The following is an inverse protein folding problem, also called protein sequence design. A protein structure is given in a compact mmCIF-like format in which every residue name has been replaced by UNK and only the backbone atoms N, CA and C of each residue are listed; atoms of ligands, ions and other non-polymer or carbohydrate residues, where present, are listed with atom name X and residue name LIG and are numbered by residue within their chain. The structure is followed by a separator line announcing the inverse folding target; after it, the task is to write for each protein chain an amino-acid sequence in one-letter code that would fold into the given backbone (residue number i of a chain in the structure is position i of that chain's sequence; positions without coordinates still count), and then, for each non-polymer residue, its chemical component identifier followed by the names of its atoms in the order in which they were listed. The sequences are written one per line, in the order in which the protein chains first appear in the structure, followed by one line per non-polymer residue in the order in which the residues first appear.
data_IF_160621833730
#
_entry.id   IF_160621833730
#
_cell.length_a   1.000
_cell.length_b   1.000
_cell.length_c   1.000
_cell.angle_alpha   90.00
_cell.angle_beta   90.00
_cell.angle_gamma   90.00
#
_symmetry.space_group_name_H-M   'P 1'
#
loop_
_entity.id
_entity.type
_entity.pdbx_description
1 polymer ?
#
# COMPACT_ATOMS: atom_id res chain seq x y z
N UNK A 1 -7.44 -0.09 -0.41
CA UNK A 1 -6.83 -0.19 1.31
C UNK A 1 -6.20 -1.48 1.09
N UNK A 2 -5.26 -1.54 2.06
CA UNK A 2 -4.65 -3.01 2.30
C UNK A 2 -4.06 -3.12 3.74
N UNK A 3 -4.37 -4.13 4.80
CA UNK A 3 -3.95 -3.47 5.98
C UNK A 3 -2.93 -5.39 6.23
N UNK A 4 -1.98 -5.24 6.67
CA UNK A 4 -1.41 -6.29 7.31
C UNK A 4 -1.27 -7.66 6.43
N UNK A 5 -1.22 -7.57 4.93
CA UNK A 5 -1.65 -8.46 3.97
C UNK A 5 0.08 -9.04 3.18
N UNK A 6 0.45 -7.68 3.05
CA UNK A 6 2.24 -7.38 1.88
C UNK A 6 3.09 -8.41 2.95
N UNK A 7 3.40 -8.86 3.93
CA UNK A 7 4.55 -9.01 4.94
C UNK A 7 4.15 -10.63 4.39
N UNK A 8 2.99 -10.78 3.90
CA UNK A 8 2.82 -13.00 3.96
C UNK A 8 2.95 -13.51 2.36
N UNK A 9 3.10 -12.00 1.31
CA UNK A 9 3.03 -12.36 -0.05
C UNK A 9 4.81 -13.02 -0.33
N UNK A 10 4.86 -13.77 -0.98
CA UNK A 10 5.64 -14.67 -1.15
C UNK A 10 6.66 -13.40 -2.17
N UNK A 11 8.26 -13.52 -2.30
CA UNK A 11 8.98 -12.79 -2.82
C UNK A 11 8.48 -12.74 -4.37
N UNK A 12 7.96 -13.60 -5.05
CA UNK A 12 7.67 -13.66 -6.41
C UNK A 12 6.92 -12.56 -7.28
N UNK A 13 5.54 -12.64 -5.86
CA UNK A 13 4.22 -12.03 -5.84
C UNK A 13 4.19 -10.54 -5.42
N UNK A 14 5.26 -10.01 -5.10
CA UNK A 14 5.23 -8.63 -4.08
C UNK A 14 4.90 -7.55 -5.32
N UNK A 15 5.74 -7.63 -6.89
CA UNK A 15 5.34 -6.71 -7.97
C UNK A 15 3.62 -6.95 -8.17
N UNK A 16 3.19 -7.85 -8.35
CA UNK A 16 1.81 -8.35 -8.91
C UNK A 16 0.83 -7.43 -7.56
N UNK A 17 1.64 -7.78 -6.43
CA UNK A 17 0.27 -7.46 -5.25
C UNK A 17 0.42 -5.77 -5.20
N UNK A 18 1.68 -4.95 -5.52
CA UNK A 18 1.96 -3.78 -5.32
C UNK A 18 1.19 -3.21 -6.74
N UNK A 19 1.24 -3.59 -7.99
CA UNK A 19 0.63 -3.47 -9.40
C UNK A 19 -1.19 -3.68 -9.09
N UNK A 20 -1.47 -4.33 -8.08
CA UNK A 20 -3.11 -4.50 -8.23
C UNK A 20 -3.56 -3.40 -7.06
N UNK A 21 -2.71 -2.77 -6.08
CA UNK A 21 -3.08 -2.14 -5.30
C UNK A 21 -3.24 -0.27 -5.90
N UNK A 22 -1.83 -0.26 -6.84
CA UNK A 22 -1.60 1.10 -7.47
C UNK A 22 -2.29 0.85 -8.54
N UNK A 23 -2.73 0.04 -9.51
CA UNK A 23 -4.00 0.20 -10.57
C UNK A 23 -5.08 0.55 -10.70
N UNK A 24 -5.65 0.32 -8.83
CA UNK A 24 -7.12 0.35 -8.22
C UNK A 24 -6.99 1.57 -7.72
N UNK A 25 -6.13 2.54 -6.86
CA UNK A 25 -6.36 3.01 -5.85
C UNK A 25 -6.16 4.52 -6.91
N UNK A 26 -7.48 4.82 -7.18
CA UNK A 26 -7.92 6.06 -8.05
C UNK A 26 -6.97 7.64 -7.22
N UNK A 27 -7.85 7.54 -5.92
CA UNK A 27 -7.31 8.83 -5.47
C UNK A 27 -6.24 8.83 -4.22
N UNK A 28 -5.61 7.36 -3.72
CA UNK A 28 -5.00 6.93 -2.80
C UNK A 28 -4.75 5.86 -2.32
N UNK A 29 -4.21 5.49 -1.36
CA UNK A 29 -4.26 3.94 -0.59
C UNK A 29 -3.56 4.73 0.94
N UNK A 30 -4.16 3.48 1.28
CA UNK A 30 -4.45 2.92 3.18
C UNK A 30 -3.47 1.86 2.96
N UNK A 31 -2.46 2.18 3.72
CA UNK A 31 -1.24 0.73 3.87
C UNK A 31 -1.03 0.45 4.98
N UNK A 32 -0.85 -0.85 5.57
CA UNK A 32 -0.40 -1.07 6.56
C UNK A 32 0.32 -2.35 6.10
N UNK A 33 1.83 -1.98 6.47
CA UNK A 33 2.70 -3.41 5.85
C UNK A 33 3.87 -3.54 7.12
N UNK A 34 3.71 -4.96 7.56
CA UNK A 34 4.81 -5.06 8.69
C UNK A 34 6.54 -4.62 9.21
N UNK A 35 6.75 -3.97 9.87
CA UNK A 35 8.04 -2.95 9.71
C UNK A 35 9.11 -4.39 10.03
N UNK A 36 10.42 -4.21 9.40
CA UNK A 36 11.45 -5.45 10.62
C UNK A 36 11.37 -5.74 11.82
N UNK A 37 11.56 -7.13 12.09
CA UNK A 37 11.00 -7.09 13.46
C UNK A 37 9.80 -7.16 14.04
N UNK A 38 8.78 -6.56 13.78
CA UNK A 38 7.65 -6.87 14.23
C UNK A 38 6.95 -8.12 14.90
N UNK A 39 7.65 -9.17 13.77
CA UNK A 39 7.39 -11.21 13.75
C UNK A 39 5.76 -10.48 13.61
N UNK A 40 5.53 -12.64 13.47
CA UNK A 40 3.87 -12.63 13.45
C UNK A 40 3.89 -14.03 12.38
N UNK A 41 2.94 -14.66 12.42
CA UNK A 41 2.65 -15.61 11.42
C UNK A 41 2.73 -15.60 10.28
N UNK A 42 4.05 -16.34 10.02
CA UNK A 42 4.10 -16.19 8.00
C UNK A 42 4.29 -14.93 7.23
N UNK A 43 5.03 -13.96 8.72
CA UNK A 43 5.56 -12.63 8.16
C UNK A 43 6.93 -12.99 7.31
N UNK A 44 6.97 -13.48 6.30
CA UNK A 44 8.14 -13.57 5.56
C UNK A 44 9.13 -12.56 4.62
N UNK A 45 8.12 -11.51 4.93
CA UNK A 45 8.17 -9.92 3.44
C UNK A 45 8.22 -8.54 4.80
N UNK A 46 8.47 -8.76 5.48
CA UNK A 46 8.61 -7.17 6.42
C UNK A 46 9.49 -6.16 5.57
N UNK A 47 9.31 -5.22 5.62
CA UNK A 47 10.12 -3.49 4.67
C UNK A 47 9.89 -2.74 5.61
N UNK A 48 11.03 -2.35 5.40
CA UNK A 48 10.90 -0.75 6.64
C UNK A 48 10.52 0.26 5.96
N UNK A 49 9.79 1.13 6.34
CA UNK A 49 8.86 2.47 6.51
C UNK A 49 9.62 3.34 4.83
N UNK A 50 10.86 3.25 4.99
CA UNK A 50 11.21 4.12 3.86
C UNK A 50 11.63 3.24 2.75
N UNK A 51 11.74 2.10 2.78
CA UNK A 51 11.12 1.29 1.38
C UNK A 51 9.91 1.48 0.69
N UNK A 52 9.20 1.06 1.95
CA UNK A 52 7.79 1.51 1.00
C UNK A 52 6.94 2.88 0.92
N UNK A 53 8.21 4.01 1.11
CA UNK A 53 7.61 5.20 0.73
C UNK A 53 8.23 5.36 -0.32
N UNK A 54 9.70 5.23 -0.48
CA UNK A 54 9.98 5.08 -2.25
C UNK A 54 9.53 4.23 -3.12
N UNK A 55 9.41 3.55 -2.98
CA UNK A 55 8.53 2.19 -3.83
C UNK A 55 7.48 2.92 -3.96
N UNK A 56 6.19 3.83 -3.23
CA UNK A 56 4.68 4.61 -3.84
C UNK A 56 5.07 5.77 -4.08
N UNK A 57 6.23 6.14 -3.84
CA UNK A 57 6.63 7.41 -4.74
C UNK A 57 7.14 6.97 -6.40
N UNK A 58 7.67 6.49 -6.34
CA UNK A 58 8.11 5.76 -7.95
C UNK A 58 7.01 5.34 -8.85
N UNK A 59 5.89 5.19 -7.95
CA UNK A 59 4.63 4.49 -8.54
C UNK A 59 3.54 5.54 -8.70
N UNK A 60 3.95 6.97 -8.23
CA UNK A 60 3.45 8.12 -8.12
C UNK A 60 2.26 8.40 -7.19
N UNK A 61 2.55 8.02 -6.17
CA UNK A 61 1.84 7.93 -4.50
C UNK A 61 3.02 9.31 -4.01
N UNK A 62 2.83 10.51 -2.94
CA UNK A 62 2.86 11.21 -2.32
C UNK A 62 2.84 10.29 -0.83
N UNK A 63 3.71 10.46 0.19
CA UNK A 63 3.48 10.02 1.59
C UNK A 63 2.35 10.98 2.28
N UNK A 64 1.25 11.41 2.60
CA UNK A 64 0.53 11.61 3.14
C UNK A 64 0.53 11.73 5.21
N UNK A 65 1.50 12.84 5.57
CA UNK A 65 2.11 12.64 7.15
C UNK A 65 0.87 12.92 7.81
N UNK A 66 0.28 13.95 7.71
CA UNK A 66 -0.65 14.67 8.59
C UNK A 66 -1.50 13.05 8.84
N UNK A 67 -2.51 13.00 7.70
CA UNK A 67 -3.35 12.02 7.36
C UNK A 67 -3.21 10.25 8.41
N UNK A 68 -1.70 10.04 8.06
CA UNK A 68 -1.26 8.96 8.40
C UNK A 68 -1.25 9.10 10.14
N UNK A 69 -0.96 10.16 10.64
CA UNK A 69 -0.32 10.35 12.12
C UNK A 69 -1.94 10.44 12.72
N UNK A 70 -3.08 10.88 11.89
CA UNK A 70 -4.27 11.03 13.01
C UNK A 70 -4.88 9.20 12.92
N UNK A 71 -4.72 8.53 11.69
CA UNK A 71 -4.92 7.27 11.79
C UNK A 71 -4.13 6.34 12.75
N UNK A 72 -3.23 6.39 12.99
CA UNK A 72 -1.68 6.03 13.49
C UNK A 72 -2.54 6.46 15.17
N UNK A 73 -2.92 7.54 15.76
CA UNK A 73 -3.27 8.21 16.57
C UNK A 73 -4.53 7.25 16.98
N UNK A 74 -5.69 7.48 16.00
CA UNK A 74 -6.74 6.37 16.07
C UNK A 74 -6.89 4.70 15.99
N UNK A 75 -5.92 4.23 15.84
CA UNK A 75 -5.44 2.87 15.80
C UNK A 75 -5.26 2.36 17.40
N UNK A 76 -6.25 1.34 17.51
CA UNK A 76 -6.08 0.32 19.36
C UNK A 76 -5.18 -0.33 19.17
N UNK A 77 -4.51 -1.02 17.95
CA UNK A 77 -3.92 -2.09 18.11
C UNK A 77 -2.24 -1.40 17.78
N UNK A 78 -1.43 -1.94 18.22
CA UNK A 78 -0.04 -1.80 18.23
C UNK A 78 0.69 -1.75 17.14
N UNK A 79 0.69 -2.53 16.33
CA UNK A 79 0.99 -3.20 15.42
C UNK A 79 0.27 -2.21 14.13
N UNK A 80 -0.70 -2.01 14.30
CA UNK A 80 -1.48 -1.35 13.34
C UNK A 80 -1.20 0.26 13.58
N UNK A 81 -0.70 0.77 14.55
CA UNK A 81 -0.81 1.89 14.90
C UNK A 81 0.71 2.05 14.52
N UNK A 82 1.85 1.20 14.41
CA UNK A 82 3.15 1.64 13.84
C UNK A 82 3.22 1.57 12.39
N UNK A 83 2.39 0.75 11.85
CA UNK A 83 2.53 0.49 10.33
C UNK A 83 1.19 1.20 9.48
N UNK A 84 0.25 1.57 9.99
CA UNK A 84 -0.52 2.44 8.81
C UNK A 84 0.06 3.70 8.40
N UNK A 85 -0.62 4.17 7.29
CA UNK A 85 0.42 4.88 6.48
C UNK A 85 -1.12 4.86 5.35
N UNK A 86 -1.02 6.17 4.80
CA UNK A 86 -1.38 7.35 3.82
C UNK A 86 -0.73 7.65 2.72
N UNK A 87 -1.34 7.55 1.88
CA UNK A 87 -0.15 7.81 0.09
C UNK A 87 -1.37 8.48 -0.97
N UNK A 88 -1.03 9.71 -1.14
CA UNK A 88 -1.66 10.50 -2.34
C UNK A 88 -1.41 10.43 -3.55
N UNK A 89 -2.16 10.30 -4.84
CA UNK A 89 -2.30 9.92 -6.07
C UNK A 89 -1.46 11.59 -6.20
N UNK A 90 -0.41 11.69 -7.00
CA UNK A 90 0.57 13.06 -7.21
C UNK A 90 -0.07 13.43 -8.56
N UNK A 91 -0.83 12.95 -9.57
CA UNK A 91 -1.72 13.08 -10.72
C UNK A 91 -3.17 12.67 -10.23
N UNK A 92 -3.82 13.38 -10.97
CA UNK A 92 -5.19 13.25 -10.93
C UNK A 92 -5.07 11.69 -12.05
N UNK A 93 -6.47 10.95 -11.31
CA UNK A 93 -6.40 9.76 -11.91
C UNK A 93 -7.40 9.91 -13.21
N UNK A 94 -6.20 8.88 -14.52
CA UNK A 94 -7.31 9.60 -15.88
C UNK A 94 -7.48 7.80 -16.09
N UNK A 95 -9.21 7.55 -16.50
CA UNK A 95 -9.26 6.32 -17.15
C UNK A 95 -9.11 6.22 -18.77
N UNK A 96 -7.63 6.57 -19.12
CA UNK A 96 -7.70 5.97 -20.67
C UNK A 96 -7.97 4.61 -20.93
N UNK A 97 -8.05 3.39 -20.04
CA UNK A 97 -7.91 2.23 -20.51
C UNK A 97 -9.55 1.94 -20.30
N UNK A 98 -10.36 2.22 -19.24
CA UNK A 98 -11.94 1.69 -19.49
C UNK A 98 -12.36 1.61 -21.11
N UNK A 99 -11.69 2.35 -21.88
CA UNK A 99 -12.61 2.18 -23.42
C UNK A 99 -11.49 0.96 -24.32
N UNK A 100 -11.55 0.09 -24.06
CA UNK A 100 -11.37 -1.72 -24.63
C UNK A 100 -12.12 -2.44 -24.74
N UNK A 101 -12.35 -2.84 -25.77
CA UNK A 101 -13.84 -3.58 -25.86
C UNK A 101 -14.10 -4.90 -25.29
N UNK A 102 -15.03 -5.19 -24.70
CA UNK A 102 -15.51 -6.45 -24.56
C UNK A 102 -15.13 -7.51 -24.90
N UNK A 103 -14.39 -8.36 -24.11
CA UNK A 103 -13.87 -9.86 -24.41
C UNK A 103 -14.83 -10.75 -24.23
N UNK A 104 -15.79 -10.87 -25.31
CA UNK A 104 -16.56 -11.78 -25.50
C UNK A 104 -16.23 -13.01 -25.20
N UNK A 105 -16.09 -13.94 -23.86
CA UNK A 105 -16.06 -15.26 -23.79
C UNK A 105 -17.62 -15.83 -24.01
#
# INVERSE_FOLDING_TARGET
MSLEVAEHIPADFQSVYVDNIVRHAKEGIVLSWARPCQGGYQHIRERPFEYVVNLLDGLGFSHDKDTSERLRNAAEFSWLRNNVNVYRRKAPYSDTFSKSPEVYI
#
